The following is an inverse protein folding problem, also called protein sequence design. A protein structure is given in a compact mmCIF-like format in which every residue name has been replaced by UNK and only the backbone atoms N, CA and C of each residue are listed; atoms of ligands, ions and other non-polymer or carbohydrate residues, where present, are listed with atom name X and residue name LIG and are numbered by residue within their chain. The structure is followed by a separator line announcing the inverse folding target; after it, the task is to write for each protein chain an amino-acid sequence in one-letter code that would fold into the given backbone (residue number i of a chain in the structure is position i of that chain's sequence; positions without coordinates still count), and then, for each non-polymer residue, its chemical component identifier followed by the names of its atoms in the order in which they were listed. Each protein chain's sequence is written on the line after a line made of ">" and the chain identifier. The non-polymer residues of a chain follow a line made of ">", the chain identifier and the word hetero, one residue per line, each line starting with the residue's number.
data_IF_219392702712
#
_entry.id   IF_219392702712
#
_cell.length_a   1.000
_cell.length_b   1.000
_cell.length_c   1.000
_cell.angle_alpha   90.00
_cell.angle_beta   90.00
_cell.angle_gamma   90.00
#
_symmetry.space_group_name_H-M   'P 1'
#
loop_
_entity.id
_entity.type
_entity.pdbx_description
1 polymer ?
#
# COMPACT_ATOMS: atom_id res chain seq x y z
N UNK A 1 5.34 5.96 24.45
CA UNK A 1 5.08 5.87 23.22
C UNK A 1 5.37 5.78 22.44
N UNK A 2 4.63 4.78 21.03
CA UNK A 2 5.62 4.09 19.76
C UNK A 2 6.32 5.56 19.10
N UNK A 3 7.71 5.19 18.78
CA UNK A 3 8.16 6.17 17.80
C UNK A 3 7.29 6.05 16.30
N UNK A 4 6.93 7.03 16.02
CA UNK A 4 6.27 7.71 14.55
C UNK A 4 7.30 8.33 13.53
N UNK A 5 7.79 7.82 12.37
CA UNK A 5 8.44 8.19 11.17
C UNK A 5 7.06 8.26 10.23
N UNK A 6 6.98 9.76 9.87
CA UNK A 6 5.87 10.24 9.01
C UNK A 6 6.66 11.12 7.92
N UNK A 7 6.30 10.65 6.92
CA UNK A 7 6.04 10.98 5.52
C UNK A 7 4.87 11.87 5.09
N UNK A 8 4.23 12.69 3.58
CA UNK A 8 3.62 13.18 3.32
C UNK A 8 2.64 12.07 3.12
N UNK A 9 3.60 10.92 2.62
CA UNK A 9 2.21 9.53 1.94
C UNK A 9 2.33 8.10 3.04
N UNK A 10 3.34 8.46 4.03
CA UNK A 10 2.90 6.83 4.67
C UNK A 10 3.28 7.13 6.45
N UNK A 11 2.97 6.78 7.46
CA UNK A 11 3.62 6.57 8.62
C UNK A 11 3.95 4.99 9.13
N UNK A 12 5.26 4.97 9.71
CA UNK A 12 5.74 3.84 10.23
C UNK A 12 5.28 3.68 11.80
N UNK A 13 4.83 2.78 12.51
CA UNK A 13 4.44 2.69 13.83
C UNK A 13 6.04 1.60 14.05
N UNK A 14 6.45 2.04 15.49
CA UNK A 14 7.52 1.17 15.90
C UNK A 14 6.98 0.75 17.45
N UNK A 15 7.34 -0.43 17.64
CA UNK A 15 7.73 -0.96 19.27
C UNK A 15 8.54 -0.39 19.60
N UNK A 16 8.13 0.57 20.93
CA UNK A 16 9.31 1.42 21.59
C UNK A 16 10.26 0.29 22.41
N UNK A 17 10.22 -1.01 22.45
CA UNK A 17 11.09 -1.94 23.35
C UNK A 17 11.77 -2.27 22.18
N UNK A 18 11.48 -2.77 21.06
CA UNK A 18 12.33 -3.32 19.79
C UNK A 18 12.98 -2.52 18.98
N UNK A 19 12.32 -1.50 18.60
CA UNK A 19 12.39 -0.31 17.50
C UNK A 19 11.91 -1.04 16.16
N UNK A 20 11.26 -2.43 16.40
CA UNK A 20 10.57 -2.98 14.79
C UNK A 20 9.72 -2.55 14.36
N UNK A 21 9.35 -2.17 12.98
CA UNK A 21 8.10 -1.90 12.30
C UNK A 21 7.11 -2.93 12.84
N UNK A 22 5.60 -2.38 13.34
CA UNK A 22 4.71 -3.19 14.24
C UNK A 22 3.55 -2.69 12.97
N UNK A 23 3.66 -1.84 12.27
CA UNK A 23 2.47 -1.02 11.14
C UNK A 23 2.91 -0.25 10.53
N UNK A 24 2.10 -0.19 8.80
CA UNK A 24 2.99 0.80 8.36
C UNK A 24 1.45 1.24 7.12
N UNK A 25 1.22 2.54 7.61
CA UNK A 25 0.07 3.45 7.25
C UNK A 25 0.10 4.19 5.98
N UNK A 26 -0.48 4.27 5.16
CA UNK A 26 -0.77 5.24 3.34
C UNK A 26 -1.48 5.76 3.58
N UNK A 27 -1.15 6.95 3.79
CA UNK A 27 -2.12 7.93 3.49
C UNK A 27 -2.70 8.05 2.02
N UNK A 28 -4.09 7.84 1.78
CA UNK A 28 -4.93 8.24 0.65
C UNK A 28 -5.52 9.77 1.06
N UNK A 29 -4.78 10.61 0.82
CA UNK A 29 -5.39 11.88 0.61
C UNK A 29 -7.48 12.24 -0.13
N UNK A 30 -8.67 12.42 0.03
CA UNK A 30 -9.38 13.06 -1.04
C UNK A 30 -9.73 12.13 -1.76
N UNK A 31 -9.86 10.50 -1.61
CA UNK A 31 -9.87 9.95 -2.73
C UNK A 31 -11.59 9.42 -3.00
N UNK A 32 -12.08 10.00 -1.95
CA UNK A 32 -14.03 10.22 -2.39
C UNK A 32 -14.27 10.81 -0.68
N UNK A 33 -16.04 10.44 -1.45
CA UNK A 33 -16.77 10.97 0.02
C UNK A 33 -16.67 10.29 1.14
N UNK A 34 -16.92 10.58 2.46
CA UNK A 34 -16.63 9.28 3.80
C UNK A 34 -17.79 8.10 3.84
N UNK A 35 -19.20 8.74 2.60
CA UNK A 35 -20.10 7.63 2.66
C UNK A 35 -19.49 6.72 1.82
N UNK A 36 -18.98 6.82 1.08
CA UNK A 36 -18.30 5.58 -0.06
C UNK A 36 -17.28 5.05 0.08
N UNK A 37 -16.49 6.03 1.04
CA UNK A 37 -15.57 4.99 1.78
C UNK A 37 -15.78 4.26 2.67
N UNK A 38 -16.99 4.54 3.25
CA UNK A 38 -17.64 3.15 4.15
C UNK A 38 -18.18 1.88 3.84
N UNK A 39 -18.38 2.11 2.43
CA UNK A 39 -18.93 1.01 1.55
C UNK A 39 -18.06 0.39 0.50
N UNK A 40 -17.17 1.12 0.35
CA UNK A 40 -16.27 0.20 -0.33
C UNK A 40 -15.02 0.05 -0.26
N UNK A 41 -13.84 -1.03 -0.59
CA UNK A 41 -12.94 -1.11 0.31
C UNK A 41 -11.56 -1.22 -0.93
N UNK A 42 -10.58 -0.49 -0.96
CA UNK A 42 -9.07 -0.58 -2.05
C UNK A 42 -8.90 -2.28 -2.14
N UNK A 43 -9.23 -2.56 -3.59
CA UNK A 43 -8.85 -3.98 -4.33
C UNK A 43 -7.50 -4.04 -5.03
N UNK A 44 -6.69 -4.93 -5.24
CA UNK A 44 -5.55 -5.19 -6.17
C UNK A 44 -4.46 -4.68 -5.56
N UNK A 45 -4.31 -4.48 -4.08
CA UNK A 45 -3.05 -3.81 -3.73
C UNK A 45 -2.08 -4.40 -4.15
N UNK A 46 -0.91 -3.63 -4.52
CA UNK A 46 0.59 -3.49 -4.69
C UNK A 46 1.43 -2.57 -3.96
N UNK A 47 2.56 -3.67 -3.63
CA UNK A 47 3.42 -2.78 -3.33
C UNK A 47 4.95 -3.01 -3.82
N UNK A 48 5.26 -1.48 -4.48
CA UNK A 48 6.70 -1.81 -5.31
C UNK A 48 7.64 -1.07 -4.06
N UNK A 49 9.02 -1.76 -3.59
CA UNK A 49 9.68 -1.04 -3.14
C UNK A 49 10.57 -0.43 -3.58
N UNK A 50 10.84 -0.46 -5.12
CA UNK A 50 11.42 0.28 -6.12
C UNK A 50 10.82 0.31 -7.77
N UNK A 51 9.99 1.57 -7.70
CA UNK A 51 9.04 1.84 -8.71
C UNK A 51 9.72 2.05 -10.45
N UNK A 52 10.94 2.49 -9.96
CA UNK A 52 11.66 3.11 -11.32
C UNK A 52 12.79 2.34 -11.36
N UNK A 53 12.86 1.77 -10.80
CA UNK A 53 14.58 1.50 -10.61
C UNK A 53 15.45 1.91 -9.22
N UNK A 54 16.83 1.02 -8.93
CA UNK A 54 17.38 1.52 -8.09
C UNK A 54 17.59 2.74 -7.47
N UNK A 55 17.17 3.10 -6.29
CA UNK A 55 17.15 4.03 -5.90
C UNK A 55 15.53 4.77 -5.45
N UNK A 56 14.66 4.81 -6.75
CA UNK A 56 13.14 5.14 -7.06
C UNK A 56 12.59 5.31 -5.78
N UNK A 57 11.81 6.17 -5.60
CA UNK A 57 10.45 6.34 -4.58
C UNK A 57 9.70 4.91 -4.73
N UNK A 58 9.45 4.32 -3.36
CA UNK A 58 8.24 3.21 -2.74
C UNK A 58 6.93 3.76 -4.16
N UNK A 59 6.32 2.73 -4.10
CA UNK A 59 5.10 3.25 -4.44
C UNK A 59 3.96 1.93 -4.00
N UNK A 60 2.57 2.30 -3.31
CA UNK A 60 1.36 1.73 -3.09
C UNK A 60 0.49 1.68 -4.18
N UNK A 61 -0.08 0.88 -4.59
CA UNK A 61 -1.04 1.00 -5.85
C UNK A 61 -1.66 0.17 -5.39
N UNK A 62 -3.39 0.48 -5.86
CA UNK A 62 -4.15 0.05 -5.61
C UNK A 62 -5.76 0.20 -6.45
N UNK A 63 -6.81 -0.30 -6.70
CA UNK A 63 -8.00 0.20 -7.14
C UNK A 63 -8.99 0.39 -6.45
N UNK A 64 -9.63 1.48 -6.27
CA UNK A 64 -10.71 1.81 -5.32
C UNK A 64 -11.90 2.69 -6.30
N UNK A 65 -13.25 1.88 -6.45
CA UNK A 65 -14.25 2.40 -7.27
C UNK A 65 -14.33 2.89 -8.66
N UNK A 66 -13.41 1.90 -9.09
CA UNK A 66 -13.11 1.57 -10.62
C UNK A 66 -11.91 2.78 -11.23
N UNK A 67 -10.92 3.00 -9.50
CA UNK A 67 -10.30 3.94 -10.16
C UNK A 67 -8.63 3.57 -9.54
N UNK A 68 -8.34 4.00 -10.45
CA UNK A 68 -6.49 3.76 -10.01
C UNK A 68 -5.79 4.63 -9.47
N UNK A 69 -5.52 4.46 -7.71
CA UNK A 69 -4.24 5.02 -7.25
C UNK A 69 -2.86 4.54 -7.20
N UNK A 70 -1.77 5.61 -6.92
CA UNK A 70 -0.96 5.47 -6.48
C UNK A 70 -0.09 6.01 -5.76
N UNK A 71 0.34 5.89 -4.69
CA UNK A 71 0.99 6.90 -3.58
C UNK A 71 2.58 6.35 -4.10
N UNK A 72 3.30 7.75 -4.29
CA UNK A 72 4.56 7.64 -3.81
C UNK A 72 5.39 7.78 -2.63
N UNK A 73 6.14 7.37 -2.32
CA UNK A 73 6.75 7.65 -0.88
C UNK A 73 8.38 7.63 -1.39
N UNK A 74 9.45 8.61 -0.66
CA UNK A 74 10.39 8.44 -0.80
C UNK A 74 10.94 8.34 0.63
N UNK A 75 12.18 7.47 1.10
CA UNK A 75 12.46 7.40 2.16
C UNK A 75 14.32 7.14 1.97
N UNK A 76 14.99 7.11 3.06
CA UNK A 76 16.56 6.22 2.90
C UNK A 76 16.83 4.72 2.77
N UNK A 77 17.60 5.03 2.36
CA UNK A 77 17.72 2.93 2.05
C UNK A 77 17.68 1.76 2.89
N UNK A 78 17.97 2.69 4.03
CA UNK A 78 17.77 1.56 5.16
C UNK A 78 15.83 0.83 5.68
N UNK A 79 15.35 2.28 5.60
CA UNK A 79 14.13 2.24 5.45
C UNK A 79 13.29 2.15 4.71
N UNK A 80 13.81 1.98 3.24
CA UNK A 80 13.28 1.42 2.35
C UNK A 80 13.04 -0.49 2.56
N UNK A 81 14.34 -0.44 2.68
CA UNK A 81 14.17 -2.04 2.60
C UNK A 81 13.74 -2.78 4.02
N UNK A 82 13.74 -2.07 5.37
CA UNK A 82 12.80 -2.60 6.58
C UNK A 82 11.08 -2.57 6.35
N UNK A 83 11.04 -1.31 5.44
CA UNK A 83 9.51 -1.71 5.08
C UNK A 83 9.11 -2.82 3.69
N UNK A 84 10.00 -3.15 3.28
CA UNK A 84 9.53 -4.21 2.36
C UNK A 84 9.94 -5.22 2.89
N UNK A 85 10.98 -5.66 3.78
CA UNK A 85 10.80 -7.24 4.40
C UNK A 85 9.87 -7.11 5.84
N UNK A 86 9.14 -5.39 6.21
CA UNK A 86 7.92 -6.11 7.32
C UNK A 86 6.94 -6.36 6.14
N UNK A 87 6.69 -5.39 4.83
CA UNK A 87 5.54 -5.94 3.84
C UNK A 87 5.60 -7.09 3.59
N UNK A 88 6.46 -7.70 3.11
CA UNK A 88 6.36 -8.82 2.71
C UNK A 88 6.52 -10.05 3.87
N UNK A 89 6.77 -9.62 4.60
CA UNK A 89 6.38 -10.85 5.89
C UNK A 89 5.02 -10.45 6.66
N UNK A 90 4.14 -9.46 6.94
CA UNK A 90 2.89 -9.57 7.16
C UNK A 90 2.06 -9.84 6.21
N UNK A 91 2.27 -9.47 4.89
CA UNK A 91 1.27 -9.41 3.33
C UNK A 91 0.52 -8.84 3.49
N UNK A 92 0.13 -7.59 4.71
CA UNK A 92 -0.45 -6.59 4.43
C UNK A 92 -0.29 -5.09 4.62
N UNK A 93 -0.71 -4.29 4.41
CA UNK A 93 -0.66 -2.97 4.61
C UNK A 93 -2.04 -2.42 5.26
N UNK A 94 -2.12 -0.87 5.94
CA UNK A 94 -2.95 0.18 6.29
C UNK A 94 -3.15 1.19 5.20
N UNK A 95 -4.17 1.37 4.50
CA UNK A 95 -4.47 2.09 3.96
C UNK A 95 -5.35 3.47 5.00
N UNK A 96 -5.27 4.73 4.93
CA UNK A 96 -5.83 5.73 5.45
C UNK A 96 -6.59 6.29 4.65
N UNK A 97 -7.99 6.75 4.59
CA UNK A 97 -8.38 7.90 3.70
C UNK A 97 -8.92 9.02 4.58
N UNK A 98 -8.70 10.22 4.43
CA UNK A 98 -9.28 11.28 4.77
C UNK A 98 -10.30 11.65 3.55
N UNK A 99 -11.48 11.44 4.56
CA UNK A 99 -12.88 11.75 3.43
C UNK A 99 -13.86 13.05 4.23
N UNK A 100 -14.32 13.98 3.52
CA UNK A 100 -15.67 14.72 4.16
C UNK A 100 -16.33 14.61 4.64
N UNK A 101 -16.62 15.19 6.10
CA UNK A 101 -17.69 14.56 6.33
C UNK A 101 -19.03 15.24 6.42
N UNK A 102 -20.22 14.48 6.13
CA UNK A 102 -21.11 15.05 5.18
C UNK A 102 -21.68 16.09 5.99
N UNK A 103 -21.87 16.98 5.08
CA UNK A 103 -22.79 18.36 6.15
C UNK A 103 -21.36 19.80 6.80
N UNK A 104 -20.29 18.71 7.26
CA UNK A 104 -19.62 19.85 7.27
C UNK A 104 -18.49 20.03 6.72
N UNK A 105 -18.01 21.28 5.91
CA UNK A 105 -17.18 21.73 4.56
C UNK A 105 -15.80 21.63 5.39
N UNK A 106 -15.34 21.88 6.77
CA UNK A 106 -13.89 21.72 7.10
C UNK A 106 -13.76 20.37 8.03
N UNK A 107 -14.41 19.42 8.17
CA UNK A 107 -14.07 18.54 9.08
C UNK A 107 -14.32 17.14 8.22
N UNK A 108 -13.14 16.15 8.53
CA UNK A 108 -13.42 14.96 7.54
C UNK A 108 -12.85 13.93 8.93
N UNK A 109 -13.66 12.58 8.19
CA UNK A 109 -13.31 11.42 8.85
C UNK A 109 -12.26 10.99 8.25
N UNK A 110 -11.47 10.16 9.27
CA UNK A 110 -10.40 9.07 8.83
C UNK A 110 -11.14 7.99 9.10
N UNK A 111 -10.96 7.29 7.31
CA UNK A 111 -11.05 5.65 7.42
C UNK A 111 -10.03 5.08 7.26
N UNK A 112 -10.17 3.88 7.62
CA UNK A 112 -9.01 2.56 8.21
C UNK A 112 -9.05 1.62 7.10
N UNK A 113 -8.08 1.09 6.22
CA UNK A 113 -8.71 -0.55 6.19
C UNK A 113 -7.34 -1.12 6.04
N UNK A 114 -7.38 -2.31 7.00
CA UNK A 114 -6.24 -3.15 6.56
C UNK A 114 -6.10 -4.47 5.71
N UNK A 115 -5.40 -4.35 4.70
CA UNK A 115 -6.10 -5.26 3.86
C UNK A 115 -4.82 -5.93 2.95
N UNK A 116 -5.07 -7.58 2.32
CA UNK A 116 -3.57 -7.88 1.72
C UNK A 116 -3.17 -7.02 0.80
N UNK A 117 -1.80 -7.29 0.77
CA UNK A 117 -0.70 -6.71 -0.21
C UNK A 117 -0.11 -7.60 -0.66
N UNK A 118 0.33 -7.22 -2.12
CA UNK A 118 1.12 -8.27 -3.20
C UNK A 118 2.53 -7.38 -3.14
N UNK A 119 3.66 -7.78 -2.68
CA UNK A 119 4.88 -6.93 -2.14
C UNK A 119 5.84 -7.51 -3.41
N UNK A 120 6.24 -6.35 -4.12
CA UNK A 120 7.56 -6.54 -5.31
C UNK A 120 8.75 -5.61 -4.74
N UNK A 121 10.10 -6.12 -5.40
CA UNK A 121 10.87 -5.46 -5.10
C UNK A 121 11.07 -4.45 -6.44
N UNK A 122 11.07 -4.84 -7.44
CA UNK A 122 10.07 -3.31 -8.18
C UNK A 122 9.68 -4.04 -9.67
N UNK A 123 9.02 -2.95 -10.41
CA UNK A 123 8.33 -3.11 -11.34
C UNK A 123 8.80 -4.31 -12.23
N UNK A 124 10.17 -4.51 -12.72
CA UNK A 124 10.18 -5.62 -13.36
C UNK A 124 10.20 -7.16 -12.71
N UNK A 125 9.99 -7.03 -11.54
CA UNK A 125 10.38 -8.37 -10.32
C UNK A 125 8.31 -8.15 -10.74
N UNK A 126 7.61 -7.44 -10.86
CA UNK A 126 6.34 -7.36 -10.72
C UNK A 126 5.63 -8.05 -12.28
N UNK A 127 6.08 -7.53 -13.35
CA UNK A 127 6.26 -8.01 -14.69
C UNK A 127 5.97 -9.39 -14.82
N UNK A 128 7.13 -9.82 -14.29
CA UNK A 128 8.11 -11.29 -14.23
C UNK A 128 6.83 -12.21 -13.81
N UNK A 129 6.42 -11.77 -12.59
CA UNK A 129 5.60 -12.78 -11.78
C UNK A 129 4.17 -12.62 -12.48
N UNK A 130 3.80 -11.61 -12.97
CA UNK A 130 2.11 -11.76 -13.73
C UNK A 130 2.37 -12.43 -14.77
N UNK A 131 3.83 -12.63 -15.59
CA UNK A 131 3.64 -13.68 -16.96
C UNK A 131 4.10 -14.90 -16.83
N UNK A 132 4.68 -15.03 -15.30
CA UNK A 132 4.17 -16.18 -14.75
C UNK A 132 3.35 -17.07 -14.42
N UNK A 133 2.40 -16.26 -13.92
CA UNK A 133 1.06 -16.79 -13.44
C UNK A 133 -0.20 -16.87 -14.70
N UNK A 134 0.02 -16.22 -15.95
CA UNK A 134 -0.86 -16.47 -17.30
C UNK A 134 0.10 -17.59 -17.67
N UNK A 135 1.18 -18.15 -17.85
CA UNK A 135 1.72 -18.71 -18.38
C UNK A 135 1.04 -20.46 -17.35
N UNK A 136 1.07 -20.36 -16.39
CA UNK A 136 0.30 -21.44 -15.49
C UNK A 136 -1.49 -21.66 -15.52
N UNK A 137 -1.74 -20.64 -15.88
CA UNK A 137 -2.73 -20.96 -15.68
C UNK A 137 -3.56 -21.10 -17.31
N UNK A 138 -2.47 -20.83 -18.14
CA UNK A 138 -2.84 -21.13 -19.84
C UNK A 138 -2.09 -22.70 -19.69
N UNK A 139 -1.31 -23.04 -18.95
CA UNK A 139 -0.48 -24.72 -19.12
C UNK A 139 -1.87 -25.90 -18.20
N UNK A 140 -2.68 -24.83 -17.32
CA UNK A 140 -3.56 -25.87 -16.93
C UNK A 140 -4.79 -26.28 -17.58
N UNK A 141 -5.36 -24.39 -18.45
CA UNK A 141 -6.43 -25.15 -19.69
C UNK A 141 -6.08 -25.97 -20.57
N UNK A 142 -4.73 -25.86 -21.37
CA UNK A 142 -4.54 -26.60 -22.04
C UNK A 142 -4.29 -28.31 -21.73
N UNK A 143 -4.59 -28.59 -20.45
CA UNK A 143 -4.56 -30.09 -19.94
C UNK A 143 -5.66 -30.74 -19.64
N UNK A 144 -6.97 -29.71 -19.74
CA UNK A 144 -8.39 -30.53 -19.51
C UNK A 144 -8.90 -30.76 -21.00
#
# INVERSE_FOLDING_TARGET
>A
MPNQVTSNAYAVKRCPETNRIVDIQWLAGHICSAADARQHEPTDIVFLKESFGEGSAQVLSFEFMDDEFALYADSDSELRQEIYDYLSEQGKVTILAHAPKPGYATQYDTIEWTLPVTVYENYLSMVDALANLNSKAAATYNAM
#
